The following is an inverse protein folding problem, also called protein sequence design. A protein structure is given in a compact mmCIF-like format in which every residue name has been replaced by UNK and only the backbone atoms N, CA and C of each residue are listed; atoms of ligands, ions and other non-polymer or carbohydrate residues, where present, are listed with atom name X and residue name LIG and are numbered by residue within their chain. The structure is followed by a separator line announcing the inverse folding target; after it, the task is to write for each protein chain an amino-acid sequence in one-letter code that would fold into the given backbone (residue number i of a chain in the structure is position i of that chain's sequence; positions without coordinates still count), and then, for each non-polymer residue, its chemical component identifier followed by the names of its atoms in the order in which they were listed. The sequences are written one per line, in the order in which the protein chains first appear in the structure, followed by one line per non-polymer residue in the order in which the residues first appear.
data_IF_662306956122
#
_entry.id   IF_662306956122
#
_cell.length_a   1.000
_cell.length_b   1.000
_cell.length_c   1.000
_cell.angle_alpha   90.00
_cell.angle_beta   90.00
_cell.angle_gamma   90.00
#
_symmetry.space_group_name_H-M   'P 1'
#
loop_
_entity.id
_entity.type
_entity.pdbx_description
1 polymer ?
#
# COMPACT_ATOMS: atom_id res chain seq x y z
N UNK A 1 9.51 7.92 15.22
CA UNK A 1 9.11 9.47 14.34
C UNK A 1 8.17 8.79 13.77
N UNK A 2 6.87 9.89 13.85
CA UNK A 2 5.94 9.80 12.92
C UNK A 2 6.18 9.28 11.58
N UNK A 3 5.26 9.07 10.80
CA UNK A 3 5.55 9.11 9.60
C UNK A 3 4.31 9.25 8.47
N UNK A 4 4.28 9.94 7.31
CA UNK A 4 2.79 10.10 6.59
C UNK A 4 2.86 8.83 5.51
N UNK A 5 1.63 8.16 6.15
CA UNK A 5 1.09 7.09 5.76
C UNK A 5 0.10 7.11 4.61
N UNK A 6 -0.20 6.52 3.26
CA UNK A 6 -1.24 6.94 2.56
C UNK A 6 -1.49 4.81 2.35
N UNK A 7 -2.70 4.91 2.59
CA UNK A 7 -3.32 3.19 2.19
C UNK A 7 -4.21 3.65 1.13
N UNK A 8 -4.09 2.92 0.09
CA UNK A 8 -4.76 2.61 -1.04
C UNK A 8 -5.92 1.68 -1.24
N UNK A 9 -6.95 1.73 -1.08
CA UNK A 9 -8.23 1.20 -1.21
C UNK A 9 -8.35 1.18 -3.14
N UNK A 10 -8.18 0.09 -3.86
CA UNK A 10 -8.63 0.18 -5.19
C UNK A 10 -10.17 0.35 -5.26
N UNK A 11 -10.49 0.66 -6.49
CA UNK A 11 -11.81 0.28 -6.75
C UNK A 11 -12.45 -1.13 -7.64
N UNK A 12 -13.08 -2.12 -6.59
CA UNK A 12 -13.56 -3.16 -6.93
C UNK A 12 -14.24 -3.48 -7.95
N UNK A 13 -14.92 -2.78 -8.64
CA UNK A 13 -15.76 -2.88 -10.13
C UNK A 13 -16.84 -2.69 -9.60
N UNK A 14 -17.38 -2.82 -8.50
CA UNK A 14 -18.58 -2.79 -8.08
C UNK A 14 -19.39 -1.69 -7.45
N UNK A 15 -20.86 -1.97 -7.69
CA UNK A 15 -21.43 -0.98 -6.93
C UNK A 15 -21.52 -0.69 -5.39
N UNK A 16 -21.52 -1.82 -4.84
CA UNK A 16 -21.25 -1.96 -3.43
C UNK A 16 -19.51 -1.62 -3.12
N UNK A 17 -19.80 -0.83 -2.35
CA UNK A 17 -18.57 -0.18 -1.45
C UNK A 17 -17.82 -1.11 -0.37
N UNK A 18 -16.61 -1.97 -0.51
CA UNK A 18 -16.05 -2.97 0.40
C UNK A 18 -15.05 -2.09 0.87
N UNK A 19 -14.80 -1.62 2.54
CA UNK A 19 -13.37 -0.73 2.96
C UNK A 19 -12.97 -2.50 3.51
N UNK A 20 -11.55 -2.88 2.58
CA UNK A 20 -10.60 -3.98 2.82
C UNK A 20 -10.50 -3.94 4.23
N UNK A 21 -10.91 -4.87 5.20
CA UNK A 21 -10.74 -5.04 6.69
C UNK A 21 -9.24 -5.33 6.92
N UNK A 22 -8.59 -5.46 6.22
CA UNK A 22 -7.22 -5.68 6.86
C UNK A 22 -6.48 -4.38 6.34
N UNK A 23 -6.76 -3.54 5.40
CA UNK A 23 -5.97 -2.06 5.92
C UNK A 23 -6.89 -1.15 6.78
N UNK A 24 -8.30 -1.94 7.35
CA UNK A 24 -8.39 -1.51 8.65
C UNK A 24 -8.04 -1.72 9.52
N UNK A 25 -7.44 -2.74 9.96
CA UNK A 25 -6.27 -3.45 11.00
C UNK A 25 -5.40 -2.93 10.78
N UNK A 26 -4.46 -2.75 9.46
CA UNK A 26 -3.58 -2.11 9.38
C UNK A 26 -3.32 -0.35 9.67
N UNK A 27 -4.28 0.30 9.84
CA UNK A 27 -4.68 1.63 9.70
C UNK A 27 -4.99 1.59 11.15
N UNK A 28 -5.35 0.80 12.35
CA UNK A 28 -5.58 0.94 13.81
C UNK A 28 -3.85 0.56 14.00
N UNK A 29 -3.62 -0.18 13.97
CA UNK A 29 -1.98 -0.49 14.40
C UNK A 29 -1.05 0.44 14.16
N UNK A 30 -1.09 0.60 13.07
CA UNK A 30 -0.23 2.47 12.59
C UNK A 30 -0.72 3.62 13.38
N UNK A 31 -1.53 4.15 13.51
CA UNK A 31 -2.37 4.83 13.98
C UNK A 31 -2.19 4.59 15.71
N UNK A 32 -2.36 3.64 16.29
CA UNK A 32 -1.54 3.54 17.87
C UNK A 32 -0.19 3.82 18.10
N UNK A 33 0.90 3.48 16.71
CA UNK A 33 2.15 3.34 16.88
C UNK A 33 2.01 5.05 16.50
N UNK A 34 1.66 6.11 16.15
CA UNK A 34 1.63 7.44 16.27
C UNK A 34 1.93 8.03 14.89
N UNK A 35 1.56 7.12 14.00
CA UNK A 35 1.74 7.58 12.55
C UNK A 35 0.53 8.30 11.75
N UNK A 36 0.40 9.01 11.03
CA UNK A 36 -0.12 10.06 10.35
C UNK A 36 -0.75 8.76 9.20
N UNK A 37 -2.31 8.99 8.99
CA UNK A 37 -2.94 7.78 8.20
C UNK A 37 -3.83 8.65 7.11
N UNK A 38 -3.71 8.50 6.14
CA UNK A 38 -4.57 8.65 5.61
C UNK A 38 -5.03 7.89 3.83
N UNK A 39 -6.03 7.65 3.83
CA UNK A 39 -7.08 6.62 3.23
C UNK A 39 -7.47 7.75 1.77
N UNK A 40 -6.57 6.54 0.32
CA UNK A 40 -7.17 6.84 -0.70
C UNK A 40 -8.10 5.84 -1.08
N UNK A 41 -9.22 6.22 -0.94
CA UNK A 41 -10.80 5.38 -1.21
C UNK A 41 -11.36 5.31 -2.42
N UNK A 42 -10.63 4.58 -3.69
CA UNK A 42 -10.86 4.88 -5.08
C UNK A 42 -12.34 3.80 -5.36
N UNK A 43 -12.54 3.06 -4.40
CA UNK A 43 -13.82 1.98 -4.68
C UNK A 43 -14.89 2.97 -3.98
N UNK A 44 -14.60 3.92 -3.28
CA UNK A 44 -15.69 4.97 -3.02
C UNK A 44 -16.83 5.92 -3.76
N UNK A 45 -15.17 6.49 -4.68
CA UNK A 45 -15.34 7.54 -5.22
C UNK A 45 -15.23 6.93 -6.95
N UNK A 46 -14.92 6.36 -7.30
CA UNK A 46 -14.50 5.66 -8.33
C UNK A 46 -13.37 6.23 -9.28
N UNK A 47 -12.62 7.17 -9.16
CA UNK A 47 -11.49 8.08 -9.87
C UNK A 47 -10.85 7.52 -10.82
N UNK A 48 -10.28 7.80 -11.95
CA UNK A 48 -9.67 7.07 -12.65
C UNK A 48 -8.00 6.92 -11.91
N UNK A 49 -7.37 5.86 -12.56
CA UNK A 49 -6.51 5.17 -11.55
C UNK A 49 -5.27 6.24 -11.62
N UNK A 50 -4.99 7.17 -12.67
CA UNK A 50 -3.96 7.94 -12.79
C UNK A 50 -4.25 9.17 -11.97
N UNK A 51 -5.31 9.70 -11.42
CA UNK A 51 -5.83 10.56 -10.28
C UNK A 51 -4.90 10.41 -9.15
N UNK A 52 -4.39 8.91 -8.52
CA UNK A 52 -3.61 8.73 -7.41
C UNK A 52 -2.13 9.44 -8.09
N UNK A 53 -1.48 9.80 -9.03
CA UNK A 53 -0.29 10.21 -9.28
C UNK A 53 -0.49 11.67 -8.82
N UNK A 54 -1.30 12.51 -9.36
CA UNK A 54 -1.98 13.87 -9.58
C UNK A 54 -2.15 13.88 -7.97
N UNK A 55 -2.84 13.20 -6.99
CA UNK A 55 -2.62 13.05 -5.81
C UNK A 55 -2.06 12.76 -4.88
N UNK A 56 -1.02 12.07 -5.01
CA UNK A 56 0.36 11.79 -4.58
C UNK A 56 1.77 12.85 -5.48
N UNK A 57 1.35 13.75 -6.52
CA UNK A 57 2.72 14.96 -7.03
C UNK A 57 1.68 16.17 -6.69
N UNK A 58 0.97 15.92 -5.49
CA UNK A 58 0.11 17.40 -4.53
C UNK A 58 0.54 17.36 -3.22
N UNK A 59 0.61 16.03 -2.45
CA UNK A 59 0.30 15.67 -0.99
C UNK A 59 2.25 14.86 -1.06
N UNK A 60 2.58 15.07 -0.33
CA UNK A 60 3.91 14.26 0.47
C UNK A 60 3.47 13.17 1.12
N UNK A 61 3.86 12.23 1.04
CA UNK A 61 3.62 10.86 1.84
C UNK A 61 4.77 10.46 2.15
N UNK A 62 5.51 10.31 3.35
CA UNK A 62 6.81 8.60 3.36
C UNK A 62 6.59 7.30 2.59
N UNK A 63 5.18 7.08 3.02
CA UNK A 63 4.82 5.53 2.80
C UNK A 63 3.57 5.23 2.11
N UNK A 64 3.84 4.74 0.96
CA UNK A 64 2.23 4.24 0.40
C UNK A 64 1.89 2.75 0.56
N UNK A 65 1.08 1.99 1.21
CA UNK A 65 0.01 0.78 1.42
C UNK A 65 -0.75 0.23 0.35
N UNK A 66 -0.22 -0.77 -0.20
CA UNK A 66 -1.25 -1.55 -1.24
C UNK A 66 -1.58 -2.54 -0.60
N UNK A 67 -3.07 -3.22 -0.08
CA UNK A 67 -3.50 -4.12 -0.08
C UNK A 67 -4.25 -5.34 -1.45
N UNK A 68 -3.83 -6.25 -2.00
CA UNK A 68 -4.37 -6.97 -3.14
C UNK A 68 -4.95 -8.70 -2.88
N UNK A 69 -6.25 -8.36 -3.51
CA UNK A 69 -6.62 -9.87 -3.22
C UNK A 69 -6.32 -10.51 -4.74
N UNK A 70 -6.78 -11.81 -4.91
CA UNK A 70 -6.57 -12.20 -6.14
C UNK A 70 -7.70 -11.99 -7.15
N UNK A 71 -6.99 -12.15 -8.44
CA UNK A 71 -8.41 -11.99 -9.20
C UNK A 71 -7.80 -11.23 -10.65
N UNK A 72 -8.30 -11.71 -11.52
CA UNK A 72 -7.50 -10.58 -12.73
C UNK A 72 -7.87 -9.55 -12.93
N UNK A 73 -8.95 -8.85 -12.52
CA UNK A 73 -9.47 -7.20 -12.38
C UNK A 73 -8.40 -6.85 -11.57
N UNK A 74 -8.70 -7.30 -10.17
CA UNK A 74 -7.72 -6.73 -9.52
C UNK A 74 -6.24 -6.55 -9.89
N UNK A 75 -5.64 -7.31 -10.52
CA UNK A 75 -4.06 -7.44 -11.37
C UNK A 75 -3.92 -6.30 -11.76
N UNK A 76 -4.83 -6.37 -12.99
CA UNK A 76 -5.23 -5.05 -14.23
C UNK A 76 -5.09 -3.80 -13.07
N UNK A 77 -5.85 -3.87 -12.29
CA UNK A 77 -5.75 -2.73 -11.22
C UNK A 77 -4.58 -1.76 -10.86
N UNK A 78 -4.14 -3.17 -9.81
CA UNK A 78 -2.48 -3.06 -9.49
C UNK A 78 -1.45 -3.01 -10.23
N UNK A 79 -2.15 -2.90 -11.79
CA UNK A 79 -0.36 -2.63 -12.42
C UNK A 79 -0.92 -0.96 -12.82
N UNK A 80 -2.09 -0.44 -12.55
CA UNK A 80 -2.33 0.78 -12.83
C UNK A 80 -2.13 1.69 -12.01
N UNK A 81 -2.37 0.84 -10.67
CA UNK A 81 -1.98 2.20 -9.51
C UNK A 81 -0.97 2.36 -9.50
N UNK A 82 -0.07 0.72 -9.58
CA UNK A 82 1.74 0.74 -8.97
C UNK A 82 2.18 1.67 -10.01
N UNK A 83 2.04 1.88 -11.35
CA UNK A 83 2.40 3.10 -12.37
C UNK A 83 2.35 4.34 -11.90
N UNK A 84 0.42 4.66 -11.44
CA UNK A 84 0.81 6.15 -11.02
C UNK A 84 1.46 6.45 -9.61
N UNK A 85 1.53 4.82 -8.67
CA UNK A 85 2.89 5.65 -7.33
C UNK A 85 4.02 6.12 -8.19
N UNK A 86 4.29 4.71 -8.92
CA UNK A 86 5.91 4.85 -9.47
C UNK A 86 6.08 6.13 -10.42
N UNK A 87 5.19 6.58 -10.62
CA UNK A 87 5.22 7.90 -11.69
C UNK A 87 5.35 9.37 -10.62
N UNK A 88 4.97 8.98 -10.08
CA UNK A 88 4.71 10.11 -9.38
C UNK A 88 5.96 11.26 -9.05
N UNK A 89 5.87 12.45 -9.16
CA UNK A 89 7.12 13.25 -8.29
C UNK A 89 7.81 13.18 -6.90
N UNK A 90 6.79 12.95 -6.42
CA UNK A 90 6.81 12.55 -5.02
C UNK A 90 6.66 10.71 -4.59
N UNK A 91 7.17 10.38 -5.13
CA UNK A 91 6.68 8.50 -5.02
C UNK A 91 7.66 8.22 -3.44
N UNK A 92 6.62 7.93 -2.73
CA UNK A 92 6.59 7.50 -1.45
C UNK A 92 7.66 5.73 -1.49
N UNK A 93 8.00 5.60 -0.11
CA UNK A 93 8.12 4.34 0.06
C UNK A 93 6.71 3.15 -0.52
N UNK A 94 7.04 2.01 -1.06
CA UNK A 94 6.00 1.66 -1.50
C UNK A 94 5.79 0.08 -0.68
N UNK A 95 5.08 -0.41 -0.25
CA UNK A 95 4.89 -1.49 0.67
C UNK A 95 3.36 -1.99 -0.40
N UNK A 96 3.52 -2.86 -0.61
CA UNK A 96 2.45 -3.93 -1.44
C UNK A 96 2.05 -5.59 -0.26
N UNK A 97 1.15 -5.81 -0.15
CA UNK A 97 0.86 -6.67 0.78
C UNK A 97 -0.94 -7.63 0.41
N UNK A 98 -1.20 -8.23 1.01
CA UNK A 98 -2.65 -9.18 0.69
C UNK A 98 -2.47 -10.23 0.39
N UNK A 99 -3.42 -11.28 -0.32
CA UNK A 99 -3.59 -12.84 -0.58
C UNK A 99 -3.45 -12.74 -1.88
N UNK A 100 -3.20 -11.71 -2.61
CA UNK A 100 -2.78 -12.27 -3.91
C UNK A 100 -1.18 -12.26 -4.20
N UNK A 101 -0.52 -11.11 -3.12
CA UNK A 101 1.02 -11.18 -3.48
C UNK A 101 1.63 -12.17 -2.48
N UNK A 102 0.90 -12.53 -1.22
CA UNK A 102 1.81 -13.43 -0.37
C UNK A 102 1.96 -15.18 -0.89
N UNK A 103 1.41 -15.82 -2.12
CA UNK A 103 2.06 -16.79 -2.50
C UNK A 103 3.08 -16.58 -3.68
N UNK A 104 2.88 -15.53 -4.08
CA UNK A 104 3.98 -14.99 -5.30
C UNK A 104 4.35 -13.91 -5.54
N UNK A 105 5.38 -13.18 -4.11
CA UNK A 105 5.58 -12.23 -4.00
C UNK A 105 6.75 -11.41 -4.96
N UNK A 106 7.59 -12.69 -5.33
CA UNK A 106 9.01 -11.99 -5.93
C UNK A 106 8.37 -11.89 -7.71
N UNK A 107 7.10 -12.45 -8.03
CA UNK A 107 6.25 -11.91 -9.20
C UNK A 107 5.44 -10.77 -8.99
N UNK A 108 5.12 -10.09 -8.15
CA UNK A 108 3.96 -8.96 -7.71
C UNK A 108 5.22 -8.18 -7.34
N UNK A 109 6.25 -8.17 -6.90
CA UNK A 109 7.70 -7.33 -6.44
C UNK A 109 7.74 -6.93 -8.07
N UNK A 110 8.21 -7.88 -8.66
CA UNK A 110 8.35 -7.21 -10.47
C UNK A 110 7.50 -6.82 -10.73
N UNK A 111 6.56 -7.00 -10.56
CA UNK A 111 5.30 -6.09 -11.69
C UNK A 111 4.42 -5.37 -11.34
N UNK A 112 4.85 -4.68 -9.82
CA UNK A 112 4.08 -3.81 -9.16
C UNK A 112 5.71 -2.33 -9.26
N UNK A 113 6.73 -2.95 -9.45
CA UNK A 113 7.76 -2.15 -8.71
C UNK A 113 7.85 -1.95 -7.36
N UNK A 114 7.44 -2.25 -6.13
CA UNK A 114 7.31 -1.71 -5.48
C UNK A 114 8.58 -1.55 -4.48
N UNK A 115 8.78 -1.68 -3.34
CA UNK A 115 9.65 -1.55 -2.30
C UNK A 115 10.30 -3.16 -1.38
N UNK A 116 8.72 -3.69 -1.00
CA UNK A 116 8.61 -4.20 -0.75
C UNK A 116 7.35 -5.02 -0.42
N UNK A 117 7.10 -6.26 -0.39
CA UNK A 117 6.23 -7.37 -0.24
C UNK A 117 5.90 -7.98 1.08
N UNK A 118 5.09 -7.28 1.50
CA UNK A 118 4.70 -8.16 3.20
C UNK A 118 3.95 -9.60 2.67
N UNK A 119 3.75 -10.70 3.50
CA UNK A 119 3.39 -11.89 3.96
C UNK A 119 3.04 -11.94 4.72
N UNK A 120 1.91 -13.06 4.76
CA UNK A 120 0.75 -12.98 5.23
C UNK A 120 -0.11 -11.96 6.48
N UNK A 121 -0.29 -11.99 7.32
CA UNK A 121 -0.64 -11.27 8.44
C UNK A 121 0.42 -9.78 8.40
N UNK A 122 -0.22 -8.46 7.99
CA UNK A 122 0.70 -7.50 7.93
C UNK A 122 0.81 -6.76 9.12
N UNK A 123 0.13 -7.14 10.35
CA UNK A 123 -0.39 -5.88 11.12
C UNK A 123 1.38 -6.02 11.86
N UNK A 124 2.15 -6.86 12.21
CA UNK A 124 3.29 -6.91 13.24
C UNK A 124 4.76 -6.17 11.93
N UNK A 125 4.36 -6.34 10.86
CA UNK A 125 5.59 -6.77 9.68
C UNK A 125 5.54 -5.09 8.96
N UNK A 126 4.45 -4.48 8.61
CA UNK A 126 4.15 -3.16 8.98
C UNK A 126 4.49 -1.89 9.81
N UNK A 127 4.50 -2.49 11.28
CA UNK A 127 4.83 -2.24 12.16
C UNK A 127 6.29 -1.91 12.46
N UNK A 128 7.28 -3.07 12.06
CA UNK A 128 8.25 -2.82 12.52
C UNK A 128 9.17 -2.16 10.71
N UNK A 129 8.32 -2.36 9.54
CA UNK A 129 8.66 -1.45 8.61
C UNK A 129 8.59 0.12 8.90
N UNK A 130 8.30 0.25 9.66
CA UNK A 130 7.89 2.13 9.57
C UNK A 130 8.75 2.28 10.94
N UNK A 131 9.23 1.07 11.66
CA UNK A 131 9.78 1.86 12.51
C UNK A 131 11.77 1.70 12.04
N UNK A 132 11.81 0.89 10.97
CA UNK A 132 12.87 0.82 9.68
C UNK A 132 13.49 2.00 9.47
N UNK A 133 12.28 2.04 8.42
CA UNK A 133 11.77 3.13 7.56
C UNK A 133 12.15 4.58 8.48
N UNK A 134 11.77 4.54 9.28
CA UNK A 134 11.81 5.70 9.99
C UNK A 134 13.30 6.54 10.81
N UNK A 135 13.27 4.96 11.33
CA UNK A 135 14.92 4.91 11.60
C UNK A 135 15.99 5.32 10.80
N UNK A 136 15.87 4.69 9.23
CA UNK A 136 16.71 4.67 8.19
C UNK A 136 17.86 3.21 8.97
N UNK A 137 17.24 2.76 9.04
CA UNK A 137 18.13 1.19 9.50
C UNK A 137 17.82 -0.07 8.54
N UNK A 138 18.16 -1.02 7.97
CA UNK A 138 18.39 -2.04 7.24
C UNK A 138 17.11 -2.90 6.96
N UNK A 139 16.45 -3.16 6.29
CA UNK A 139 15.00 -4.11 6.26
C UNK A 139 15.32 -5.38 6.51
N UNK A 140 16.91 -6.07 6.28
CA UNK A 140 16.99 -7.00 6.41
C UNK A 140 16.50 -8.22 7.44
N UNK A 141 16.24 -7.28 8.39
CA UNK A 141 15.80 -8.03 9.66
C UNK A 141 14.40 -7.99 10.09
N UNK A 142 13.12 -7.46 9.32
CA UNK A 142 11.84 -7.07 9.39
C UNK A 142 11.52 -8.75 8.70
N UNK A 143 10.93 -9.43 9.93
CA UNK A 143 10.04 -10.39 9.72
C UNK A 143 8.89 -9.93 8.54
N UNK A 144 8.48 -11.30 7.85
CA UNK A 144 7.48 -11.21 7.09
C UNK A 144 7.75 -10.11 5.31
N UNK A 145 8.68 -9.80 5.30
CA UNK A 145 9.03 -9.03 3.51
C UNK A 145 9.83 -10.07 3.06
#
# INVERSE_FOLDING_TARGET
MSLKVLLVVYDNGSYDHVFPMGLGALAAVLKRDGHDITVWNQDLHHWPDDQLRVYLDKNKFDVVVFSLIAGYYQYQKMKNLSKAINNSKNRPFYIMGGYGPTPEPEFFLKKSECDVVCLGEGEVTVSKLMDAIGNKTSLKNVPGI
#
